data_IF_229292060987
#
_entry.id   IF_229292060987
#
_cell.length_a   1.000
_cell.length_b   1.000
_cell.length_c   1.000
_cell.angle_alpha   90.00
_cell.angle_beta   90.00
_cell.angle_gamma   90.00
#
_symmetry.space_group_name_H-M   'P 1'
#
loop_
_entity.id
_entity.type
_entity.pdbx_description
1 polymer ?
#
# COMPACT_ATOMS: atom_id res chain seq x y z
N UNK A 1 -75.68 41.96 -32.96
CA UNK A 1 -74.29 42.20 -33.80
C UNK A 1 -73.13 40.73 -33.40
N UNK A 2 -73.30 39.97 -34.58
CA UNK A 2 -72.83 38.90 -35.06
C UNK A 2 -71.36 39.20 -35.65
N UNK A 3 -70.27 38.53 -34.82
CA UNK A 3 -69.04 38.46 -35.62
C UNK A 3 -68.67 37.28 -35.73
N UNK A 4 -68.25 37.25 -37.07
CA UNK A 4 -67.69 35.87 -37.79
C UNK A 4 -66.14 35.74 -37.43
N UNK A 5 -66.02 35.05 -36.81
CA UNK A 5 -64.77 34.24 -36.57
C UNK A 5 -63.65 33.76 -38.17
N UNK A 6 -62.90 34.39 -38.93
CA UNK A 6 -62.71 33.55 -39.76
C UNK A 6 -61.81 32.38 -39.60
N UNK A 7 -61.74 31.44 -39.83
CA UNK A 7 -60.87 30.50 -39.95
C UNK A 7 -59.45 30.32 -40.98
N UNK A 8 -58.59 30.88 -40.19
CA UNK A 8 -57.40 30.47 -41.50
C UNK A 8 -56.59 29.40 -41.56
N UNK A 9 -56.63 28.29 -42.42
CA UNK A 9 -55.90 26.89 -42.51
C UNK A 9 -54.44 27.11 -42.00
N UNK A 10 -54.17 26.78 -41.20
CA UNK A 10 -52.99 26.66 -40.85
C UNK A 10 -52.23 25.24 -41.24
N UNK A 11 -52.05 24.84 -42.39
CA UNK A 11 -51.61 23.52 -43.54
C UNK A 11 -50.65 24.17 -44.38
N UNK A 12 -49.35 24.32 -43.74
CA UNK A 12 -48.03 23.92 -44.26
C UNK A 12 -46.92 23.89 -43.39
N UNK A 13 -46.59 23.01 -43.00
CA UNK A 13 -45.69 22.87 -41.70
C UNK A 13 -45.11 21.33 -41.43
N UNK A 14 -45.33 20.93 -42.47
CA UNK A 14 -44.69 19.21 -42.02
C UNK A 14 -44.29 18.33 -43.37
N UNK A 15 -43.43 19.17 -43.59
CA UNK A 15 -42.29 18.28 -44.27
C UNK A 15 -40.89 18.64 -44.10
N UNK A 16 -40.31 18.64 -43.40
CA UNK A 16 -38.74 18.52 -43.05
C UNK A 16 -38.61 17.93 -42.23
N UNK A 17 -38.33 16.57 -41.52
CA UNK A 17 -38.10 16.02 -40.95
C UNK A 17 -38.03 14.74 -40.96
N UNK A 18 -37.87 14.35 -42.16
CA UNK A 18 -37.13 12.84 -42.47
C UNK A 18 -35.95 12.86 -43.31
N UNK A 19 -35.11 14.06 -43.27
CA UNK A 19 -34.03 13.41 -44.02
C UNK A 19 -32.27 13.44 -42.72
N UNK A 20 -32.78 13.59 -41.85
CA UNK A 20 -31.54 13.63 -40.42
C UNK A 20 -31.48 12.00 -39.89
N UNK A 21 -32.89 11.80 -39.76
CA UNK A 21 -32.46 10.32 -38.73
C UNK A 21 -31.92 9.14 -39.76
N UNK A 22 -31.75 8.70 -40.90
CA UNK A 22 -31.16 7.86 -42.05
C UNK A 22 -29.89 8.08 -41.50
N UNK A 23 -29.25 8.48 -41.91
CA UNK A 23 -27.46 8.93 -41.50
C UNK A 23 -27.15 8.72 -39.71
N UNK A 24 -27.75 9.35 -39.46
CA UNK A 24 -27.66 8.98 -37.96
C UNK A 24 -27.98 7.37 -37.39
N UNK A 25 -28.83 6.76 -38.33
CA UNK A 25 -29.32 5.52 -37.62
C UNK A 25 -27.97 4.68 -38.45
N UNK A 26 -27.87 4.84 -39.68
CA UNK A 26 -26.67 4.02 -40.62
C UNK A 26 -25.18 3.93 -39.82
N UNK A 27 -24.91 5.10 -39.51
CA UNK A 27 -23.79 4.91 -38.28
C UNK A 27 -24.00 4.46 -37.07
N UNK A 28 -25.12 4.59 -36.46
CA UNK A 28 -24.94 3.37 -35.21
C UNK A 28 -25.33 2.01 -35.78
N UNK A 29 -25.34 1.60 -36.62
CA UNK A 29 -25.80 0.28 -37.27
C UNK A 29 -24.66 -0.32 -37.80
N UNK A 30 -23.57 0.28 -37.84
CA UNK A 30 -21.99 -0.31 -38.15
C UNK A 30 -21.44 -0.58 -37.07
N UNK A 31 -20.82 -1.62 -37.69
CA UNK A 31 -19.82 -2.63 -36.66
C UNK A 31 -18.84 -2.27 -36.18
N UNK A 32 -17.87 -1.89 -34.56
CA UNK A 32 -16.80 -0.88 -34.53
C UNK A 32 -16.10 -1.68 -33.54
N UNK A 33 -14.71 -2.18 -33.69
CA UNK A 33 -13.92 -2.51 -32.41
C UNK A 33 -13.48 -1.08 -32.01
N UNK A 34 -13.45 -1.06 -30.72
CA UNK A 34 -13.03 -0.27 -29.43
C UNK A 34 -12.06 -0.32 -28.81
N UNK A 35 -10.65 0.01 -28.42
CA UNK A 35 -10.13 -0.43 -27.18
C UNK A 35 -10.97 -0.18 -26.01
N UNK A 36 -11.02 -1.04 -25.19
CA UNK A 36 -11.80 -1.24 -23.82
C UNK A 36 -11.96 0.00 -22.85
N UNK A 37 -10.20 -0.12 -22.77
CA UNK A 37 -9.34 1.37 -22.31
C UNK A 37 -8.68 1.92 -23.34
N UNK A 38 -8.52 3.06 -23.22
CA UNK A 38 -8.00 4.02 -24.26
C UNK A 38 -7.44 5.36 -23.44
N UNK A 39 -6.66 5.79 -23.86
CA UNK A 39 -5.54 6.93 -22.99
C UNK A 39 -4.65 6.32 -22.37
N UNK A 40 -4.09 7.75 -21.98
CA UNK A 40 -2.88 7.12 -20.57
C UNK A 40 -3.53 6.20 -19.58
N UNK A 41 -2.88 5.90 -18.72
CA UNK A 41 -3.80 5.13 -17.40
C UNK A 41 -2.06 5.13 -16.79
N UNK A 42 -1.66 5.04 -15.26
CA UNK A 42 -1.02 4.49 -14.51
C UNK A 42 -1.25 3.75 -13.73
N UNK A 43 -0.46 2.35 -13.76
CA UNK A 43 -0.81 1.09 -13.31
C UNK A 43 0.23 1.01 -12.43
N UNK A 44 -0.33 1.55 -10.72
CA UNK A 44 0.49 1.17 -9.09
C UNK A 44 0.60 -0.01 -8.62
N UNK A 45 1.56 -0.82 -8.74
CA UNK A 45 2.06 -2.55 -8.51
C UNK A 45 2.90 -2.33 -7.58
N UNK A 46 2.82 -3.54 -6.61
CA UNK A 46 3.71 -4.12 -5.53
C UNK A 46 4.67 -4.84 -6.05
N UNK A 47 5.87 -4.85 -5.73
CA UNK A 47 7.08 -5.90 -5.87
C UNK A 47 6.92 -6.77 -4.85
N UNK A 48 6.02 -8.07 -5.42
CA UNK A 48 5.40 -9.40 -4.58
C UNK A 48 6.97 -10.29 -5.24
N UNK A 49 7.43 -10.32 -6.12
CA UNK A 49 8.21 -11.31 -7.00
C UNK A 49 7.70 -11.79 -8.19
N UNK A 50 6.28 -12.40 -7.89
CA UNK A 50 5.53 -13.03 -8.76
C UNK A 50 5.36 -12.10 -10.04
N UNK A 51 4.97 -12.66 -11.39
CA UNK A 51 4.77 -11.35 -12.81
C UNK A 51 3.23 -11.14 -12.73
N UNK A 52 3.09 -10.36 -12.97
CA UNK A 52 1.47 -9.72 -12.92
C UNK A 52 0.75 -9.65 -14.57
N UNK A 53 -0.33 -9.21 -14.39
CA UNK A 53 -1.51 -9.14 -15.44
C UNK A 53 -2.34 -8.41 -15.91
N UNK A 54 -2.12 -7.96 -17.12
CA UNK A 54 -3.23 -6.48 -17.64
C UNK A 54 -3.87 -7.19 -18.72
N UNK A 55 -5.26 -6.99 -18.53
CA UNK A 55 -6.14 -7.48 -19.39
C UNK A 55 -6.26 -6.66 -20.80
N UNK A 56 -5.58 -6.88 -21.97
CA UNK A 56 -5.99 -6.41 -23.09
C UNK A 56 -6.90 -6.66 -24.37
N UNK A 57 -8.41 -5.66 -23.81
CA UNK A 57 -9.14 -6.42 -24.23
C UNK A 57 -9.98 -4.82 -25.06
N UNK A 58 -10.65 -5.55 -26.26
CA UNK A 58 -11.70 -4.98 -27.12
C UNK A 58 -13.17 -5.17 -26.85
N UNK A 59 -13.83 -4.29 -27.02
CA UNK A 59 -15.29 -4.08 -26.85
C UNK A 59 -15.75 -3.87 -28.55
N UNK A 60 -16.62 -5.08 -28.87
CA UNK A 60 -17.80 -5.52 -30.00
C UNK A 60 -18.55 -3.91 -30.16
N UNK A 61 -19.04 -3.11 -30.86
CA UNK A 61 -20.31 -2.07 -30.65
C UNK A 61 -21.08 -2.27 -32.20
N UNK A 62 -22.25 -1.62 -32.05
CA UNK A 62 -23.12 -1.35 -33.65
C UNK A 62 -23.97 -2.80 -33.41
N UNK A 63 -25.04 -2.71 -34.39
CA UNK A 63 -25.66 -3.33 -35.25
C UNK A 63 -25.23 -4.68 -35.90
N UNK A 64 -24.49 -4.41 -36.18
CA UNK A 64 -24.12 -5.38 -37.19
C UNK A 64 -22.94 -6.24 -36.95
N UNK A 65 -23.34 -7.46 -36.83
CA UNK A 65 -22.45 -7.96 -36.65
C UNK A 65 -21.47 -8.95 -37.34
N UNK A 66 -20.23 -8.54 -37.21
CA UNK A 66 -18.79 -8.18 -38.03
C UNK A 66 -17.54 -8.52 -37.14
N UNK A 67 -17.10 -9.46 -38.04
CA UNK A 67 -15.48 -10.53 -37.21
C UNK A 67 -14.89 -9.25 -37.92
N UNK A 68 -13.64 -9.68 -37.02
CA UNK A 68 -11.92 -9.40 -38.08
C UNK A 68 -10.55 -9.97 -37.42
N UNK A 69 -9.89 -9.25 -37.36
CA UNK A 69 -8.53 -10.04 -36.74
C UNK A 69 -8.02 -8.48 -36.21
N UNK A 70 -7.82 -8.46 -34.91
CA UNK A 70 -7.25 -7.57 -33.62
C UNK A 70 -5.82 -7.61 -33.97
N UNK A 71 -4.86 -6.93 -33.44
CA UNK A 71 -3.66 -6.71 -33.00
C UNK A 71 -3.49 -5.87 -32.13
N UNK A 72 -2.24 -5.66 -31.27
CA UNK A 72 -1.99 -5.23 -30.54
C UNK A 72 -0.10 -4.66 -30.69
N UNK A 73 -0.04 -3.71 -31.25
CA UNK A 73 1.37 -3.29 -31.12
C UNK A 73 1.95 -2.06 -30.53
N UNK A 74 3.17 -2.11 -30.29
CA UNK A 74 4.05 -1.04 -29.11
C UNK A 74 4.41 -0.14 -30.72
N UNK A 75 4.05 1.04 -30.35
CA UNK A 75 4.22 2.52 -31.04
C UNK A 75 4.77 3.74 -30.44
N UNK A 76 6.08 3.73 -30.74
CA UNK A 76 6.86 4.99 -29.50
C UNK A 76 6.00 6.18 -30.43
N UNK A 77 5.42 6.25 -31.13
CA UNK A 77 4.96 7.67 -31.69
C UNK A 77 3.97 8.35 -30.72
N UNK A 78 2.97 7.11 -30.64
CA UNK A 78 1.88 7.82 -29.06
C UNK A 78 2.94 8.18 -27.70
N UNK A 79 4.03 7.59 -27.71
CA UNK A 79 4.33 7.97 -26.62
C UNK A 79 4.92 9.89 -26.15
N UNK A 80 6.00 9.86 -27.89
CA UNK A 80 6.42 10.75 -28.78
C UNK A 80 5.31 12.24 -28.44
N UNK A 81 3.77 11.91 -29.10
CA UNK A 81 2.73 12.92 -29.01
C UNK A 81 2.25 12.63 -27.46
N UNK A 82 2.24 11.78 -26.60
CA UNK A 82 1.97 12.31 -24.77
C UNK A 82 3.07 13.46 -24.32
N UNK A 83 4.45 12.97 -24.61
CA UNK A 83 5.31 13.92 -24.18
C UNK A 83 5.36 15.51 -24.42
N UNK A 84 5.18 14.96 -25.89
CA UNK A 84 4.51 16.74 -26.04
C UNK A 84 3.86 17.69 -26.22
N UNK A 85 2.48 16.38 -25.46
CA UNK A 85 1.43 17.58 -25.37
C UNK A 85 1.27 17.77 -23.70
N UNK A 86 1.72 17.03 -22.63
CA UNK A 86 1.70 17.04 -21.29
C UNK A 86 3.48 17.73 -20.73
N UNK A 87 4.36 17.91 -22.16
CA UNK A 87 5.56 18.60 -21.63
C UNK A 87 6.31 17.37 -20.49
N UNK A 88 6.40 16.15 -20.82
CA UNK A 88 6.61 15.24 -19.71
C UNK A 88 7.91 14.71 -20.82
N UNK A 89 8.61 13.44 -20.18
CA UNK A 89 9.80 12.93 -20.35
C UNK A 89 10.21 11.66 -20.24
N UNK A 90 8.59 10.91 -20.21
CA UNK A 90 8.40 9.58 -19.98
C UNK A 90 9.37 8.48 -21.39
N UNK A 91 10.31 7.29 -20.89
CA UNK A 91 10.51 6.41 -21.73
C UNK A 91 9.79 5.21 -21.81
N UNK A 92 10.50 4.89 -23.15
CA UNK A 92 9.51 3.42 -23.71
C UNK A 92 9.47 2.17 -22.53
N UNK A 93 8.98 1.38 -22.34
CA UNK A 93 9.03 0.67 -21.09
C UNK A 93 10.28 -0.50 -22.18
N UNK A 94 11.38 -1.26 -21.57
CA UNK A 94 11.87 -2.21 -21.88
C UNK A 94 11.03 -3.34 -22.92
N UNK A 95 11.63 -3.94 -23.94
CA UNK A 95 10.61 -5.19 -24.04
C UNK A 95 11.14 -6.38 -23.13
N UNK A 96 12.15 -6.70 -22.14
CA UNK A 96 12.39 -7.51 -21.02
C UNK A 96 11.64 -7.49 -20.15
N UNK A 97 11.05 -6.23 -19.54
CA UNK A 97 9.92 -6.08 -18.52
C UNK A 97 8.44 -6.98 -18.84
N UNK A 98 8.17 -6.87 -19.75
CA UNK A 98 6.63 -7.34 -20.23
C UNK A 98 6.72 -8.13 -21.63
N UNK A 99 5.91 -9.19 -21.68
CA UNK A 99 5.32 -10.17 -22.76
C UNK A 99 3.52 -10.33 -22.76
N UNK A 100 3.77 -9.59 -24.49
CA UNK A 100 1.53 -9.73 -24.96
C UNK A 100 1.80 -11.03 -25.25
N UNK A 101 0.99 -11.35 -24.07
CA UNK A 101 0.39 -13.39 -24.47
C UNK A 101 -0.62 -12.68 -25.42
N UNK A 102 -0.57 -13.23 -27.17
CA UNK A 102 -1.88 -13.11 -27.90
C UNK A 102 -1.54 -11.55 -28.47
N UNK A 103 -0.29 -11.35 -29.28
CA UNK A 103 -0.44 -9.71 -29.71
C UNK A 103 -1.93 -9.38 -30.63
N UNK A 104 -2.26 -10.95 -31.62
CA UNK A 104 -3.18 -10.84 -32.53
C UNK A 104 -3.95 -12.06 -32.19
N UNK A 105 -5.29 -11.39 -32.07
CA UNK A 105 -6.52 -12.71 -31.98
C UNK A 105 -7.21 -12.07 -33.19
N UNK A 106 -8.47 -13.46 -33.55
CA UNK A 106 -9.62 -13.58 -34.40
C UNK A 106 -11.11 -13.15 -33.47
N UNK A 107 -11.68 -12.05 -33.71
CA UNK A 107 -13.06 -12.14 -33.48
C UNK A 107 -13.85 -12.46 -34.05
N UNK A 108 -15.03 -13.67 -33.76
CA UNK A 108 -15.83 -14.28 -34.62
C UNK A 108 -17.04 -13.51 -34.95
N UNK A 109 -17.68 -12.87 -35.50
CA UNK A 109 -19.18 -12.52 -35.95
C UNK A 109 -20.14 -13.93 -35.10
N UNK A 110 -21.29 -13.27 -34.56
CA UNK A 110 -21.97 -14.11 -33.55
C UNK A 110 -21.21 -14.23 -32.32
N UNK A 111 -20.08 -13.74 -32.02
CA UNK A 111 -19.15 -14.38 -31.03
C UNK A 111 -19.70 -13.09 -30.08
N UNK A 112 -18.52 -13.28 -28.73
CA UNK A 112 -18.66 -12.59 -27.48
C UNK A 112 -18.25 -10.88 -28.23
N UNK A 113 -19.25 -10.30 -27.27
CA UNK A 113 -19.13 -8.91 -27.54
C UNK A 113 -18.06 -8.06 -26.95
N UNK A 114 -17.03 -8.96 -26.22
CA UNK A 114 -15.71 -8.40 -25.52
C UNK A 114 -14.99 -9.58 -25.59
N UNK A 115 -13.53 -9.34 -26.38
CA UNK A 115 -12.83 -10.25 -26.60
C UNK A 115 -11.37 -9.99 -25.90
N UNK A 116 -10.81 -10.80 -25.21
CA UNK A 116 -9.29 -10.31 -24.32
C UNK A 116 -8.71 -11.18 -24.38
N UNK A 117 -7.06 -10.25 -24.66
CA UNK A 117 -5.60 -10.83 -24.35
C UNK A 117 -4.90 -10.86 -23.68
N UNK A 118 -4.00 -10.78 -23.37
CA UNK A 118 -3.40 -10.28 -21.74
C UNK A 118 -1.71 -9.90 -22.40
N UNK A 119 -1.48 -9.33 -21.26
CA UNK A 119 -0.09 -8.61 -20.89
C UNK A 119 0.47 -8.80 -19.76
N UNK A 120 1.71 -9.88 -19.78
CA UNK A 120 2.34 -9.92 -18.51
C UNK A 120 3.24 -8.88 -18.62
N UNK A 121 3.91 -8.85 -17.06
CA UNK A 121 4.88 -7.28 -16.92
C UNK A 121 5.49 -8.10 -15.51
N UNK A 122 6.40 -7.69 -15.44
CA UNK A 122 7.50 -8.32 -14.29
C UNK A 122 7.95 -6.47 -13.45
N UNK A 123 7.32 -6.51 -12.46
CA UNK A 123 7.77 -5.71 -11.51
C UNK A 123 8.72 -5.07 -11.00
N UNK A 124 9.34 -5.93 -10.57
CA UNK A 124 10.93 -6.63 -10.13
C UNK A 124 12.24 -5.77 -10.88
N UNK A 125 11.83 -5.94 -12.48
CA UNK A 125 12.41 -5.55 -13.92
C UNK A 125 11.98 -4.22 -14.02
N UNK A 126 10.83 -3.57 -13.91
CA UNK A 126 10.47 -2.26 -13.51
C UNK A 126 11.44 -1.07 -12.65
N UNK A 127 11.54 -2.19 -11.63
CA UNK A 127 11.75 -1.82 -10.22
C UNK A 127 13.61 -1.26 -10.16
N UNK A 128 13.81 -2.01 -11.22
CA UNK A 128 15.31 -2.18 -11.12
C UNK A 128 15.73 -0.82 -12.10
N UNK A 129 15.29 -0.59 -12.86
CA UNK A 129 15.72 0.47 -14.21
C UNK A 129 15.00 1.79 -13.55
N UNK A 130 14.17 1.67 -12.47
CA UNK A 130 13.51 3.61 -11.82
C UNK A 130 13.48 3.32 -10.11
N UNK A 131 13.73 2.37 -9.62
CA UNK A 131 13.75 2.07 -8.25
C UNK A 131 11.43 2.49 -8.00
N UNK A 132 11.03 2.55 -7.00
CA UNK A 132 9.92 2.95 -6.26
C UNK A 132 9.55 4.40 -6.21
N UNK A 133 7.89 4.29 -6.38
CA UNK A 133 7.21 5.40 -6.52
C UNK A 133 7.83 6.24 -7.85
N UNK A 134 8.50 5.98 -8.62
CA UNK A 134 8.86 6.51 -9.74
C UNK A 134 7.99 6.41 -10.75
N UNK A 135 7.43 7.13 -11.60
CA UNK A 135 6.24 7.13 -12.83
C UNK A 135 7.79 7.56 -13.99
N UNK A 136 8.46 6.85 -14.44
CA UNK A 136 9.54 6.48 -15.60
C UNK A 136 8.84 6.06 -17.05
N UNK A 137 8.81 5.00 -16.83
CA UNK A 137 8.43 4.06 -18.44
C UNK A 137 7.34 3.91 -18.63
N UNK A 138 7.19 4.00 -19.80
CA UNK A 138 5.01 3.90 -20.42
C UNK A 138 5.38 3.08 -21.20
N UNK A 139 4.63 1.82 -21.85
CA UNK A 139 4.27 1.07 -22.55
C UNK A 139 2.71 1.90 -23.69
N UNK A 140 3.19 2.05 -24.98
CA UNK A 140 1.98 2.97 -25.89
C UNK A 140 2.02 1.74 -26.70
N UNK A 141 0.52 0.78 -26.27
CA UNK A 141 0.07 0.13 -27.74
C UNK A 141 -0.82 1.00 -28.44
N UNK A 142 -0.74 0.63 -29.75
CA UNK A 142 -1.32 0.50 -31.07
C UNK A 142 -2.49 -0.48 -31.03
N UNK A 143 -3.71 -0.45 -31.30
CA UNK A 143 -4.95 -1.15 -31.45
C UNK A 143 -5.20 -1.10 -32.90
N UNK A 144 -5.63 -2.07 -33.60
CA UNK A 144 -5.74 -2.01 -34.79
C UNK A 144 -6.26 -3.30 -35.47
N UNK A 145 -7.10 -3.37 -36.50
CA UNK A 145 -8.05 -4.71 -37.26
C UNK A 145 -8.01 -4.21 -38.46
N UNK A 146 -8.22 -5.48 -38.95
CA UNK A 146 -8.84 -5.84 -40.52
C UNK A 146 -10.09 -6.34 -40.39
N UNK A 147 -10.97 -5.85 -41.10
CA UNK A 147 -12.47 -6.57 -41.26
C UNK A 147 -13.30 -5.40 -40.52
N UNK A 148 -13.72 -5.20 -39.53
CA UNK A 148 -14.45 -4.09 -38.63
C UNK A 148 -13.70 -3.55 -38.32
N UNK A 149 -13.82 -2.53 -38.85
CA UNK A 149 -13.04 -0.66 -38.52
C UNK A 149 -13.08 -0.46 -36.67
N UNK A 150 -12.23 -0.13 -36.50
CA UNK A 150 -11.85 0.64 -35.21
C UNK A 150 -12.61 1.94 -35.21
N UNK A 151 -12.77 2.12 -33.84
CA UNK A 151 -13.42 3.36 -33.89
C UNK A 151 -11.78 4.35 -33.75
N UNK A 152 -11.64 5.63 -34.26
CA UNK A 152 -10.45 6.45 -34.01
C UNK A 152 -9.98 6.91 -33.00
N UNK A 153 -11.08 7.26 -32.11
CA UNK A 153 -10.69 7.63 -30.77
C UNK A 153 -10.08 6.56 -29.21
N UNK A 154 -10.22 5.60 -29.82
CA UNK A 154 -9.82 4.19 -28.95
C UNK A 154 -9.42 3.21 -30.03
N UNK A 155 -8.12 3.60 -30.47
CA UNK A 155 -7.08 3.01 -30.90
C UNK A 155 -5.90 3.14 -30.05
N UNK A 156 -5.85 3.48 -29.35
CA UNK A 156 -4.31 3.81 -28.41
C UNK A 156 -4.84 3.44 -27.05
N UNK A 157 -3.40 2.79 -26.27
CA UNK A 157 -3.68 2.41 -24.82
C UNK A 157 -2.22 2.94 -24.41
N UNK A 158 -2.08 3.80 -23.45
CA UNK A 158 -0.61 4.07 -22.99
C UNK A 158 -0.67 3.86 -21.21
N UNK A 159 0.21 2.55 -20.95
CA UNK A 159 -0.03 2.28 -19.53
C UNK A 159 1.70 2.64 -19.00
N UNK A 160 1.63 3.63 -17.96
CA UNK A 160 2.33 3.69 -17.01
C UNK A 160 2.99 3.32 -16.08
N UNK A 161 3.91 2.87 -15.74
CA UNK A 161 4.15 1.70 -14.21
C UNK A 161 4.86 3.06 -13.11
N UNK A 162 4.07 2.21 -11.98
CA UNK A 162 4.55 2.60 -10.99
C UNK A 162 4.92 1.35 -9.49
N UNK A 163 5.93 1.35 -9.37
CA UNK A 163 6.16 0.33 -8.53
C UNK A 163 6.29 0.88 -7.24
N UNK A 164 5.69 0.25 -5.96
CA UNK A 164 5.21 0.29 -5.03
C UNK A 164 6.10 -0.48 -4.42
N UNK A 165 6.72 -0.37 -3.08
CA UNK A 165 7.36 -1.47 -2.07
C UNK A 165 6.44 -2.17 -1.06
N UNK A 166 6.68 -3.69 -1.31
CA UNK A 166 6.00 -4.30 -0.60
C UNK A 166 6.63 -4.00 0.64
N UNK A 167 6.30 -3.78 1.86
CA UNK A 167 7.12 -3.46 3.34
C UNK A 167 6.35 -3.88 3.94
N UNK A 168 7.05 -4.98 5.79
CA UNK A 168 6.04 -4.67 6.89
C UNK A 168 6.58 -3.68 7.45
N UNK A 169 5.93 -3.06 8.51
CA UNK A 169 6.15 -1.88 9.14
C UNK A 169 5.82 -2.16 10.72
N UNK A 170 6.76 -1.61 11.98
CA UNK A 170 6.14 -1.68 13.29
C UNK A 170 5.19 -0.62 13.18
N UNK A 171 4.19 -0.74 13.38
CA UNK A 171 3.11 0.48 13.61
C UNK A 171 2.65 1.15 15.02
N UNK A 172 3.45 0.35 16.18
CA UNK A 172 3.33 1.04 17.24
C UNK A 172 4.67 1.68 17.65
N UNK A 173 4.32 2.51 18.77
CA UNK A 173 5.40 3.63 18.65
C UNK A 173 6.16 3.48 19.99
N UNK A 174 5.73 2.50 20.61
CA UNK A 174 5.81 2.39 22.64
C UNK A 174 4.89 3.45 23.25
N UNK A 175 5.33 3.95 24.32
CA UNK A 175 5.01 4.83 25.31
C UNK A 175 5.06 4.57 26.40
N UNK A 176 4.73 5.07 27.82
CA UNK A 176 5.13 5.31 29.13
C UNK A 176 4.02 4.41 29.84
N UNK A 177 4.57 3.29 30.52
CA UNK A 177 3.61 2.31 30.91
C UNK A 177 4.27 2.16 32.73
N UNK A 178 3.39 2.49 33.76
CA UNK A 178 3.14 1.93 35.18
C UNK A 178 3.46 0.93 35.43
N UNK A 179 3.92 0.23 36.04
CA UNK A 179 3.61 -1.07 36.79
C UNK A 179 3.14 -1.34 37.99
N UNK A 180 1.32 -1.86 38.03
CA UNK A 180 1.03 -1.78 39.55
C UNK A 180 0.43 -3.03 39.32
N UNK A 181 0.71 -3.45 41.13
CA UNK A 181 -0.04 -5.36 40.69
C UNK A 181 0.56 -5.99 40.18
N UNK A 182 1.70 -6.26 39.77
CA UNK A 182 2.40 -6.92 38.65
C UNK A 182 1.98 -6.34 37.46
N UNK A 183 0.99 -6.02 37.16
CA UNK A 183 0.68 -5.35 35.12
C UNK A 183 0.86 -3.92 35.38
N UNK A 184 1.32 -3.92 33.91
CA UNK A 184 1.06 -2.10 33.42
C UNK A 184 -0.75 -2.04 33.52
N UNK A 185 -0.41 -0.73 33.92
CA UNK A 185 -2.04 0.00 33.76
C UNK A 185 -2.59 0.69 32.62
N UNK A 186 -1.99 0.20 31.33
CA UNK A 186 -2.40 -0.12 29.89
C UNK A 186 -1.62 -0.78 29.50
N UNK A 187 -2.05 -1.63 28.30
CA UNK A 187 -1.57 -3.02 27.34
C UNK A 187 -0.47 -2.05 26.69
N UNK A 188 0.68 -2.92 26.47
CA UNK A 188 1.71 -2.38 25.86
C UNK A 188 2.09 -3.10 24.32
N UNK A 189 1.11 -2.58 23.42
CA UNK A 189 0.43 -2.97 22.22
C UNK A 189 1.91 -2.90 21.48
N UNK A 190 1.72 -4.11 20.58
CA UNK A 190 2.66 -4.55 19.39
C UNK A 190 1.62 -4.67 17.96
N UNK A 191 1.53 -3.53 17.06
CA UNK A 191 1.25 -3.06 16.16
C UNK A 191 2.03 -3.76 14.72
N UNK A 192 1.75 -3.85 13.68
CA UNK A 192 2.21 -4.00 12.72
C UNK A 192 1.31 -4.02 11.39
N UNK A 193 1.50 -3.40 10.48
CA UNK A 193 1.00 -2.50 9.08
C UNK A 193 2.01 -3.11 8.26
N UNK A 194 1.06 -3.14 7.06
CA UNK A 194 1.56 -3.63 5.38
C UNK A 194 1.01 -2.65 4.64
N UNK A 195 2.19 -2.53 3.64
CA UNK A 195 1.69 -1.36 2.59
C UNK A 195 0.68 -1.57 1.36
N UNK A 196 0.71 -2.82 1.44
CA UNK A 196 -0.21 -3.94 0.35
C UNK A 196 -0.98 -4.70 0.31
N UNK A 197 -2.11 -5.21 -0.74
CA UNK A 197 -2.88 -6.05 -0.11
C UNK A 197 -2.58 -6.84 -0.01
N UNK A 198 -3.27 -8.11 1.12
CA UNK A 198 -2.93 -8.98 1.70
C UNK A 198 -3.10 -10.16 1.36
N UNK A 199 -2.38 -11.38 0.49
CA UNK A 199 -3.40 -12.68 -0.35
C UNK A 199 -2.76 -13.77 1.09
N UNK A 200 -1.87 -13.47 2.01
CA UNK A 200 -1.27 -14.50 3.28
C UNK A 200 -1.58 -14.15 4.41
N UNK A 201 -1.61 -15.61 5.54
CA UNK A 201 -1.73 -14.88 6.88
C UNK A 201 -0.25 -14.81 7.23
N UNK A 202 0.26 -13.74 7.09
CA UNK A 202 1.23 -13.38 7.62
C UNK A 202 1.99 -13.40 8.82
N UNK A 203 2.74 -13.80 9.87
CA UNK A 203 3.39 -13.71 10.82
C UNK A 203 4.77 -12.97 10.94
N UNK A 204 4.46 -11.79 11.97
CA UNK A 204 6.14 -10.84 12.45
C UNK A 204 6.53 -11.74 13.76
N UNK A 205 7.71 -11.57 13.72
CA UNK A 205 8.63 -11.69 14.89
C UNK A 205 9.03 -10.15 15.17
N UNK A 206 9.33 -10.20 16.17
CA UNK A 206 10.20 -9.04 16.74
C UNK A 206 11.29 -9.30 17.61
N UNK A 207 12.07 -8.28 17.81
CA UNK A 207 13.50 -8.46 18.54
C UNK A 207 13.91 -6.93 19.00
N UNK A 208 14.48 -6.88 20.40
CA UNK A 208 15.18 -5.89 20.76
C UNK A 208 16.41 -5.22 20.53
N UNK A 209 16.65 -4.29 20.60
CA UNK A 209 17.91 -3.70 20.30
C UNK A 209 19.19 -3.99 21.25
N UNK A 210 18.77 -4.42 22.67
CA UNK A 210 19.43 -4.11 23.84
C UNK A 210 20.29 -3.06 24.68
N UNK A 211 20.93 -3.39 25.26
CA UNK A 211 21.84 -2.37 26.07
C UNK A 211 22.14 -1.58 25.13
N UNK A 212 23.25 -1.40 24.51
CA UNK A 212 23.73 -0.72 23.87
C UNK A 212 22.71 0.50 23.19
N UNK A 213 21.96 -0.10 22.74
CA UNK A 213 20.89 1.37 22.40
C UNK A 213 20.06 1.82 23.82
N UNK A 214 20.17 1.40 24.80
CA UNK A 214 19.49 1.94 25.80
C UNK A 214 20.51 3.59 26.51
N UNK A 215 21.40 2.53 26.38
CA UNK A 215 22.79 3.57 26.40
C UNK A 215 23.15 4.49 26.07
N UNK A 216 22.98 4.97 24.36
CA UNK A 216 22.89 5.96 23.51
C UNK A 216 21.56 6.60 23.78
N UNK A 217 20.23 6.11 23.70
CA UNK A 217 19.01 6.50 24.29
C UNK A 217 19.57 7.38 25.28
N UNK A 218 20.05 7.01 26.44
CA UNK A 218 20.59 7.62 27.70
C UNK A 218 21.54 9.03 27.80
N UNK A 219 22.53 8.82 26.73
CA UNK A 219 23.06 9.75 26.42
C UNK A 219 22.88 10.77 25.29
N UNK A 220 21.62 10.31 24.51
CA UNK A 220 21.09 11.36 23.38
C UNK A 220 20.15 12.35 24.26
N UNK A 221 19.37 11.50 25.30
CA UNK A 221 18.31 12.24 26.23
C UNK A 221 18.29 13.22 27.48
N UNK A 222 19.79 12.53 27.90
CA UNK A 222 19.97 12.95 29.20
C UNK A 222 18.96 12.14 30.80
N UNK A 223 18.76 11.20 30.10
CA UNK A 223 18.01 9.87 30.52
C UNK A 223 18.54 8.98 31.24
N UNK A 224 18.14 8.22 32.40
CA UNK A 224 18.74 7.38 33.32
C UNK A 224 17.91 5.97 33.12
N UNK A 225 17.75 5.08 31.84
CA UNK A 225 16.74 3.99 31.81
C UNK A 225 17.41 3.12 32.14
N UNK A 226 16.98 2.01 32.11
CA UNK A 226 17.82 0.20 32.32
C UNK A 226 17.34 0.06 31.22
N UNK A 227 17.88 -0.90 30.78
CA UNK A 227 17.39 -2.21 29.78
C UNK A 227 16.47 -3.19 30.46
N UNK A 228 15.32 -3.25 29.92
CA UNK A 228 14.24 -4.39 30.43
C UNK A 228 14.87 -5.96 29.95
N UNK A 229 15.35 -6.36 31.22
CA UNK A 229 15.85 -7.57 31.25
C UNK A 229 15.04 -9.03 30.60
N UNK A 230 15.45 -9.70 29.68
CA UNK A 230 14.69 -10.82 29.12
C UNK A 230 13.75 -11.49 29.73
N UNK A 231 13.89 -11.29 31.16
CA UNK A 231 13.73 -12.52 31.91
C UNK A 231 12.07 -12.00 32.31
N UNK A 232 11.77 -10.57 32.19
CA UNK A 232 10.47 -9.83 32.72
C UNK A 232 9.78 -9.58 31.82
N UNK A 233 9.66 -10.05 30.63
CA UNK A 233 8.65 -9.86 29.00
C UNK A 233 8.79 -10.95 28.20
N UNK A 234 7.92 -11.04 27.21
CA UNK A 234 7.35 -12.02 26.45
C UNK A 234 7.18 -11.01 25.24
N UNK A 235 7.79 -10.91 24.14
CA UNK A 235 7.12 -10.65 23.01
C UNK A 235 6.56 -11.51 22.49
N UNK A 236 5.17 -11.84 21.88
CA UNK A 236 4.27 -12.42 21.36
C UNK A 236 4.93 -12.25 19.85
N UNK A 237 4.76 -13.05 18.84
CA UNK A 237 4.71 -13.18 17.76
C UNK A 237 2.91 -12.44 16.63
N UNK A 238 3.28 -11.27 16.24
CA UNK A 238 1.77 -10.97 15.51
C UNK A 238 1.34 -11.49 14.38
N UNK A 239 0.47 -12.04 14.48
CA UNK A 239 -0.35 -12.22 12.83
C UNK A 239 -1.10 -11.15 12.29
N UNK A 240 -0.82 -10.69 10.52
CA UNK A 240 -1.66 -10.31 9.88
C UNK A 240 -2.58 -11.32 9.18
N UNK A 241 -3.55 -11.31 9.69
CA UNK A 241 -4.95 -12.18 8.70
C UNK A 241 -4.80 -12.06 7.29
N UNK A 242 -5.05 -12.69 6.60
CA UNK A 242 -5.36 -13.11 4.78
C UNK A 242 -6.42 -11.65 4.38
N UNK A 243 -5.99 -10.61 3.57
CA UNK A 243 -7.06 -9.59 3.41
C UNK A 243 -6.84 -8.92 4.44
N UNK A 244 -6.03 -8.64 5.52
CA UNK A 244 -6.07 -7.59 7.00
C UNK A 244 -4.22 -6.92 6.07
N UNK A 245 -4.60 -5.57 6.67
CA UNK A 245 -3.59 -4.87 6.48
C UNK A 245 -2.40 -4.54 7.72
N UNK A 246 -3.07 -4.90 9.00
CA UNK A 246 -2.84 -4.66 10.36
C UNK A 246 -3.13 -5.90 11.15
N UNK A 247 -2.19 -6.23 11.63
CA UNK A 247 -2.09 -7.27 12.91
C UNK A 247 -1.76 -6.53 14.32
N UNK A 248 -2.03 -7.28 15.37
CA UNK A 248 -1.64 -6.20 16.45
C UNK A 248 -1.86 -7.70 17.12
N UNK A 249 -0.50 -7.50 18.77
CA UNK A 249 -0.90 -8.38 19.80
C UNK A 249 -0.69 -7.09 21.27
N UNK A 250 -0.08 -7.64 22.32
CA UNK A 250 0.52 -7.23 23.35
C UNK A 250 1.21 -7.55 24.23
N UNK A 251 2.68 -7.08 25.01
CA UNK A 251 3.89 -7.79 25.43
C UNK A 251 3.09 -7.92 27.10
N UNK A 252 3.57 -8.85 26.95
CA UNK A 252 3.46 -9.82 28.51
C UNK A 252 4.77 -9.13 29.47
N UNK A 253 4.48 -8.49 30.50
CA UNK A 253 5.16 -8.07 31.71
C UNK A 253 4.97 -8.75 32.96
N UNK A 254 6.02 -9.21 33.30
CA UNK A 254 6.07 -10.33 34.90
C UNK A 254 6.27 -9.04 35.25
N UNK A 255 5.53 -8.15 36.05
CA UNK A 255 5.79 -6.76 36.52
C UNK A 255 5.71 -7.39 37.93
N UNK A 256 5.17 -8.61 38.26
CA UNK A 256 5.18 -8.62 40.18
C UNK A 256 7.00 -8.78 40.67
N UNK A 257 7.30 -9.29 39.94
CA UNK A 257 9.24 -10.06 40.20
C UNK A 257 10.00 -8.70 40.14
N UNK A 258 9.42 -8.23 38.71
CA UNK A 258 10.54 -6.58 38.17
C UNK A 258 10.72 -6.10 39.65
N UNK A 259 12.12 -5.43 39.50
CA UNK A 259 12.23 -4.47 40.75
C UNK A 259 12.26 -3.21 40.39
N UNK A 260 11.76 -2.28 41.76
CA UNK A 260 11.94 -0.97 41.35
C UNK A 260 12.88 -0.34 40.27
N UNK A 261 12.44 0.60 39.22
CA UNK A 261 13.50 1.15 38.61
C UNK A 261 12.68 1.40 37.10
N UNK A 262 13.30 2.25 36.50
CA UNK A 262 12.66 2.98 35.12
C UNK A 262 13.89 2.57 34.01
N UNK A 263 12.66 1.91 33.26
CA UNK A 263 13.22 0.34 32.22
C UNK A 263 12.69 0.97 31.21
N UNK A 264 13.83 0.55 30.13
CA UNK A 264 13.12 0.92 28.56
C UNK A 264 13.35 -0.25 27.94
N UNK A 265 12.17 -0.99 26.89
CA UNK A 265 12.56 -1.52 25.65
C UNK A 265 11.95 -1.12 24.63
N UNK A 266 13.22 -1.36 23.69
CA UNK A 266 13.54 -0.93 22.36
C UNK A 266 12.96 -2.01 21.43
N UNK A 267 11.80 -2.11 21.08
CA UNK A 267 11.11 -3.15 20.53
C UNK A 267 11.21 -2.92 18.44
N UNK A 268 12.14 -3.99 18.10
CA UNK A 268 11.71 -3.50 16.31
C UNK A 268 11.48 -4.49 15.82
N UNK A 269 11.04 -4.83 14.46
CA UNK A 269 10.67 -5.92 13.67
C UNK A 269 11.78 -6.84 13.65
N UNK A 270 11.90 -8.51 14.47
CA UNK A 270 13.02 -9.72 14.13
C UNK A 270 12.73 -10.01 12.79
N UNK A 271 11.65 -10.42 11.97
CA UNK A 271 11.50 -11.41 11.03
C UNK A 271 9.81 -11.56 10.34
N UNK A 272 9.78 -12.08 9.18
CA UNK A 272 8.93 -11.94 8.70
C UNK A 272 8.68 -13.88 8.12
N UNK A 273 7.47 -14.30 7.90
CA UNK A 273 7.07 -15.79 7.88
C UNK A 273 5.86 -15.60 7.26
N UNK A 274 5.01 -16.98 6.63
CA UNK A 274 3.80 -17.19 5.87
C UNK A 274 4.00 -16.08 4.26
N UNK A 275 4.95 -15.81 3.86
CA UNK A 275 4.58 -15.17 2.44
C UNK A 275 4.83 -15.88 1.38
N UNK A 276 5.46 -17.34 1.79
CA UNK A 276 5.62 -18.20 0.50
C UNK A 276 6.74 -17.88 -0.29
N UNK A 277 6.43 -17.45 -1.40
CA UNK A 277 7.40 -17.22 -2.09
C UNK A 277 7.59 -15.50 -2.70
N UNK A 278 6.46 -14.67 -1.89
CA UNK A 278 6.40 -13.46 -2.30
C UNK A 278 7.78 -12.64 -1.46
N UNK A 279 8.26 -11.44 -1.92
CA UNK A 279 9.40 -10.69 -1.43
C UNK A 279 8.64 -9.65 -1.07
N UNK A 280 8.96 -9.75 0.24
CA UNK A 280 8.31 -8.42 0.88
C UNK A 280 9.33 -8.04 2.37
N UNK A 281 9.54 -6.49 1.53
CA UNK A 281 10.47 -6.26 2.69
C UNK A 281 10.29 -5.92 4.42
N UNK A 282 11.00 -5.88 5.09
CA UNK A 282 11.26 -5.52 6.73
C UNK A 282 11.80 -4.23 7.44
N UNK A 283 11.00 -3.73 8.08
CA UNK A 283 11.55 -2.06 8.41
C UNK A 283 12.29 -2.58 9.74
N UNK A 284 13.21 -2.77 9.69
CA UNK A 284 14.33 -3.28 11.41
C UNK A 284 14.83 -2.06 11.88
N UNK A 285 14.57 -1.16 11.05
CA UNK A 285 14.80 0.59 11.83
C UNK A 285 14.40 0.88 12.76
N UNK A 286 13.06 1.05 11.98
CA UNK A 286 11.92 1.60 13.29
C UNK A 286 11.45 0.58 14.35
N UNK A 287 11.81 1.81 15.83
CA UNK A 287 11.90 0.85 17.19
C UNK A 287 10.74 1.65 17.81
N UNK A 288 10.07 1.01 18.10
CA UNK A 288 9.13 1.07 19.24
C UNK A 288 10.12 1.38 20.35
N UNK A 289 9.51 2.55 21.49
CA UNK A 289 10.48 2.67 22.54
C UNK A 289 9.08 2.35 24.15
N UNK A 290 9.03 1.32 24.47
CA UNK A 290 8.18 1.20 25.86
C UNK A 290 8.94 1.91 27.33
N UNK A 291 8.77 2.28 27.70
CA UNK A 291 9.13 3.19 29.05
C UNK A 291 8.28 2.67 30.22
N UNK A 292 8.89 1.44 30.99
CA UNK A 292 8.15 1.34 31.92
C UNK A 292 9.05 1.64 33.20
N UNK A 293 7.74 1.86 34.16
CA UNK A 293 8.11 2.31 35.47
C UNK A 293 7.78 1.38 36.18
N UNK A 294 8.85 1.21 37.13
CA UNK A 294 8.56 0.03 38.87
C UNK A 294 8.61 1.08 39.75
N UNK A 295 7.28 1.36 40.50
CA UNK A 295 7.45 1.94 42.25
C UNK A 295 7.78 1.45 42.91
N UNK A 296 8.63 1.47 43.76
CA UNK A 296 9.19 0.88 44.92
C UNK A 296 7.67 0.91 46.04
N UNK A 297 7.86 -0.53 46.57
CA UNK A 297 6.55 -0.17 47.54
C UNK A 297 6.63 0.72 48.71
N UNK A 298 5.45 0.91 49.55
CA UNK A 298 5.88 1.88 50.72
C UNK A 298 6.83 1.61 51.60
N UNK A 299 7.44 2.69 51.92
CA UNK A 299 9.11 2.36 52.30
C UNK A 299 8.85 1.95 54.07
N UNK A 300 8.92 0.52 54.65
CA UNK A 300 8.96 0.23 55.36
C UNK A 300 9.88 0.63 56.69
N UNK A 301 9.34 2.00 57.42
CA UNK A 301 9.98 2.29 58.03
C UNK A 301 10.49 1.59 59.06
N UNK A 302 9.91 0.45 59.78
CA UNK A 302 9.92 -0.53 60.71
C UNK A 302 11.24 -1.51 60.82
N UNK A 303 12.31 -1.14 60.08
CA UNK A 303 13.34 -2.04 59.59
C UNK A 303 14.34 -0.66 59.69
N UNK A 304 14.67 0.75 59.82
CA UNK A 304 15.25 1.62 59.51
C UNK A 304 15.83 1.42 60.98
N UNK A 305 16.84 1.03 61.31
CA UNK A 305 18.21 1.02 62.77
C UNK A 305 19.02 2.51 62.37
N UNK A 306 18.20 3.99 62.97
CA UNK A 306 19.42 5.22 62.37
C UNK A 306 20.20 4.64 63.58
N UNK A 307 21.23 4.82 63.07
CA UNK A 307 22.64 4.35 64.13
C UNK A 307 22.96 5.81 64.65
N UNK A 308 22.89 6.49 65.62
CA UNK A 308 23.33 7.72 65.61
C UNK A 308 24.68 7.72 65.78
N UNK A 309 24.90 8.93 64.53
CA UNK A 309 26.74 9.06 64.31
C UNK A 309 26.54 10.49 65.26
N UNK A 310 27.23 10.47 66.40
CA UNK A 310 27.65 11.42 67.42
C UNK A 310 28.33 12.75 67.09
N UNK A 311 28.27 12.79 65.37
CA UNK A 311 28.67 14.21 64.58
C UNK A 311 27.48 14.93 64.37
N UNK A 312 27.09 15.62 64.96
CA UNK A 312 25.98 16.93 64.28
C UNK A 312 26.19 17.50 63.19
N UNK A 313 25.64 16.79 62.18
CA UNK A 313 25.85 17.32 60.60
C UNK A 313 24.27 17.38 60.37
N UNK A 314 23.95 18.60 60.12
CA UNK A 314 22.89 19.15 59.78
C UNK A 314 23.20 18.88 58.07
N UNK A 315 22.71 17.34 57.49
CA UNK A 315 22.47 16.92 56.45
C UNK A 315 20.88 16.38 56.33
N UNK A 316 20.64 16.93 54.94
CA UNK A 316 19.26 16.64 54.40
C UNK A 316 19.29 15.06 54.33
N UNK A 317 18.80 14.06 54.86
CA UNK A 317 18.56 12.97 54.73
C UNK A 317 17.35 12.77 53.11
N UNK A 318 18.90 12.65 52.29
CA UNK A 318 18.21 12.23 51.10
C UNK A 318 17.61 10.64 50.94
N UNK A 319 16.74 10.45 51.01
CA UNK A 319 16.08 8.73 51.15
C UNK A 319 16.98 8.70 49.56
N UNK A 320 18.36 7.92 49.68
CA UNK A 320 18.93 7.04 48.49
C UNK A 320 17.54 5.61 47.81
N UNK A 321 16.96 6.07 47.43
CA UNK A 321 16.66 4.86 46.93
C UNK A 321 17.79 3.90 46.15
N UNK A 322 17.58 2.65 46.27
CA UNK A 322 18.73 1.89 45.87
C UNK A 322 18.68 2.17 44.07
N UNK A 323 19.14 3.39 43.34
CA UNK A 323 19.38 3.20 42.07
C UNK A 323 19.92 2.74 41.59
N UNK A 324 19.72 1.05 40.56
CA UNK A 324 21.01 0.87 39.96
C UNK A 324 22.22 0.10 40.44
N UNK A 325 21.83 -0.58 41.54
CA UNK A 325 23.18 -1.08 41.76
C UNK A 325 24.32 -0.42 42.22
N UNK A 326 24.10 1.10 42.47
CA UNK A 326 25.06 1.81 43.14
C UNK A 326 25.42 1.44 44.77
N UNK A 327 25.68 1.05 45.50
CA UNK A 327 26.27 0.98 46.18
C UNK A 327 26.56 1.96 47.39
#
# INVERSE_FOLDING_TARGET
MKKCFELTPCLLAFLCITSCVEDVDNERSKGMFSASQSGFSTIEVYDLGPLNKIDLSIAKAGLEDTGGTVTFSVEQSLLDSLNNADGTSYQLLPPECYTIENATYSVSPGGDRRVTGGMVYDPHKIYNLCGFDELKYVLPLRVSSTGTPMNSDRTATLYGFIVKEAIVRLASTGGDFVVEGGTTTSPMNLDTEISFENEWDLTTSFATKGADYVDNYNSANSTYYISLPSDFYTLPDVTIAKGKTTGGSAISLLGETLPPGNYLLPVSLGGLSGQGDASINIDKETVANYFVIKQGGPINRDHWTVTANTEEKTGEVSAAYPHNGQT
#
